data_IF_128423219959
#
_entry.id   IF_128423219959
#
_cell.length_a   1.000
_cell.length_b   1.000
_cell.length_c   1.000
_cell.angle_alpha   90.00
_cell.angle_beta   90.00
_cell.angle_gamma   90.00
#
_symmetry.space_group_name_H-M   'P 1'
#
loop_
_entity.id
_entity.type
_entity.pdbx_description
1 polymer ?
#
# COMPACT_ATOMS: atom_id res chain seq x y z
N UNK A 1 4.24 -35.45 -19.20
CA UNK A 1 4.69 -34.73 -18.03
C UNK A 1 3.71 -33.68 -17.75
N UNK A 2 3.15 -33.53 -16.71
CA UNK A 2 2.02 -32.72 -16.42
C UNK A 2 3.19 -31.33 -16.05
N UNK A 3 2.92 -30.54 -17.42
CA UNK A 3 3.92 -29.32 -16.93
C UNK A 3 2.58 -28.56 -15.43
N UNK A 4 2.97 -28.19 -14.27
CA UNK A 4 2.65 -27.81 -13.06
C UNK A 4 2.13 -25.97 -13.09
N UNK A 5 0.96 -25.84 -14.27
CA UNK A 5 0.69 -24.82 -14.05
C UNK A 5 0.56 -24.32 -12.46
N UNK A 6 1.13 -23.45 -12.08
CA UNK A 6 1.45 -22.68 -11.08
C UNK A 6 0.20 -21.62 -11.30
N UNK A 7 -1.03 -21.64 -10.73
CA UNK A 7 -2.05 -20.82 -10.58
C UNK A 7 -1.69 -19.83 -10.69
N UNK A 8 -2.18 -19.03 -11.32
CA UNK A 8 -2.03 -17.27 -10.85
C UNK A 8 -2.44 -16.96 -9.75
N UNK A 9 -3.46 -17.66 -8.87
CA UNK A 9 -3.66 -17.61 -7.84
C UNK A 9 -2.60 -17.81 -6.26
N UNK A 10 -1.45 -19.17 -6.79
CA UNK A 10 -0.32 -19.49 -6.23
C UNK A 10 0.52 -18.35 -6.23
N UNK A 11 0.54 -17.60 -7.29
CA UNK A 11 1.59 -16.65 -7.73
C UNK A 11 0.83 -15.34 -6.92
N UNK A 12 -0.31 -15.03 -6.67
CA UNK A 12 -0.67 -14.26 -5.77
C UNK A 12 -0.85 -14.17 -4.87
N UNK A 13 -0.60 -15.38 -4.01
CA UNK A 13 -0.46 -15.50 -2.53
C UNK A 13 0.58 -15.37 -2.48
N UNK A 14 1.67 -16.07 -2.54
CA UNK A 14 2.85 -15.98 -2.59
C UNK A 14 2.88 -14.37 -2.43
N UNK A 15 2.70 -13.50 -3.36
CA UNK A 15 3.05 -12.16 -3.73
C UNK A 15 2.57 -11.50 -2.26
N UNK A 16 1.19 -11.64 -1.74
CA UNK A 16 0.52 -10.97 -0.96
C UNK A 16 1.00 -11.55 0.43
N UNK A 17 1.82 -12.84 1.11
CA UNK A 17 2.59 -13.24 2.05
C UNK A 17 4.48 -12.23 2.16
N UNK A 18 4.47 -11.94 1.06
CA UNK A 18 5.79 -11.36 0.90
C UNK A 18 5.71 -10.30 0.55
N UNK A 19 4.29 -9.64 0.44
CA UNK A 19 3.83 -7.99 0.86
C UNK A 19 3.78 -8.04 2.56
N UNK A 20 2.93 -9.07 2.97
CA UNK A 20 2.79 -8.95 4.56
C UNK A 20 3.87 -8.60 5.45
N UNK A 21 4.68 -9.68 4.97
CA UNK A 21 6.08 -9.94 5.71
C UNK A 21 6.93 -8.72 5.74
N UNK A 22 6.57 -7.83 4.66
CA UNK A 22 7.26 -6.83 4.00
C UNK A 22 6.89 -5.26 5.00
N UNK A 23 5.48 -5.60 4.82
CA UNK A 23 4.74 -4.58 6.02
C UNK A 23 5.13 -4.29 7.55
N UNK A 24 5.21 -6.10 7.95
CA UNK A 24 5.69 -6.28 9.31
C UNK A 24 7.14 -6.12 9.52
N UNK A 25 8.02 -6.10 8.51
CA UNK A 25 9.22 -5.14 8.99
C UNK A 25 9.38 -4.31 8.58
N UNK A 26 8.73 -3.48 8.00
CA UNK A 26 9.00 -2.13 8.41
C UNK A 26 8.21 -1.20 8.96
N UNK A 27 7.03 -1.56 9.93
CA UNK A 27 6.75 -1.78 11.28
C UNK A 27 7.59 -1.66 12.32
N UNK A 28 8.12 -2.91 12.33
CA UNK A 28 8.82 -2.97 13.23
C UNK A 28 10.24 -1.84 13.46
N UNK A 29 10.64 -1.68 12.14
CA UNK A 29 12.36 -0.64 11.67
C UNK A 29 11.62 0.64 12.61
N UNK A 30 10.67 0.99 12.21
CA UNK A 30 10.26 2.18 12.42
C UNK A 30 10.06 2.25 13.86
N UNK A 31 9.33 1.15 14.68
CA UNK A 31 9.79 1.03 16.04
C UNK A 31 10.44 1.11 16.56
N UNK A 32 11.34 -0.04 16.28
CA UNK A 32 12.76 0.29 16.63
C UNK A 32 13.56 1.60 16.61
N UNK A 33 13.74 2.08 15.70
CA UNK A 33 14.08 3.57 15.73
C UNK A 33 13.29 4.62 16.71
N UNK A 34 12.07 4.46 17.18
CA UNK A 34 11.63 5.53 18.21
C UNK A 34 11.66 5.50 19.44
N UNK A 35 12.80 4.24 19.74
CA UNK A 35 13.09 4.19 21.41
C UNK A 35 14.42 5.27 21.33
N UNK A 36 15.43 5.49 20.04
CA UNK A 36 16.99 6.37 20.45
C UNK A 36 16.11 7.73 19.45
N UNK A 37 15.90 8.54 20.30
CA UNK A 37 15.08 9.75 20.22
C UNK A 37 15.13 10.33 18.51
N UNK A 38 14.01 10.01 18.09
CA UNK A 38 13.47 10.71 16.89
C UNK A 38 13.70 11.83 16.98
N UNK A 39 14.85 11.95 16.07
CA UNK A 39 15.27 14.05 15.84
C UNK A 39 14.35 14.77 15.05
N UNK A 40 14.43 16.01 15.68
CA UNK A 40 12.97 16.99 14.65
C UNK A 40 12.73 16.58 13.62
N UNK A 41 14.12 16.07 12.96
CA UNK A 41 14.68 16.14 11.43
C UNK A 41 13.67 15.04 10.71
N UNK A 42 13.79 13.98 11.61
CA UNK A 42 13.15 12.59 11.45
C UNK A 42 11.16 12.71 10.85
N UNK A 43 11.09 13.48 12.47
CA UNK A 43 9.60 13.73 12.88
C UNK A 43 9.43 14.40 11.55
N UNK A 44 10.19 15.85 10.56
CA UNK A 44 9.40 16.33 9.95
C UNK A 44 8.98 15.40 8.34
N UNK A 45 10.44 14.25 8.87
CA UNK A 45 9.99 13.64 7.35
C UNK A 45 8.93 12.80 7.39
N UNK A 46 8.67 12.47 8.84
CA UNK A 46 7.75 11.85 8.54
C UNK A 46 6.08 11.96 8.52
N UNK A 47 5.71 13.40 9.01
CA UNK A 47 4.71 14.03 8.95
C UNK A 47 4.71 14.53 7.13
N UNK A 48 5.58 15.18 6.57
CA UNK A 48 5.73 15.61 5.10
C UNK A 48 5.66 13.85 4.26
N UNK A 49 5.92 13.04 4.61
CA UNK A 49 5.39 11.93 3.86
C UNK A 49 3.77 10.91 3.80
N UNK A 50 3.26 11.57 5.56
CA UNK A 50 2.15 11.20 5.65
C UNK A 50 1.20 12.49 4.84
N UNK A 51 1.60 13.38 4.72
CA UNK A 51 0.73 14.45 4.08
C UNK A 51 0.49 14.18 2.54
N UNK A 52 1.69 13.66 1.96
CA UNK A 52 1.72 13.40 1.02
C UNK A 52 0.60 12.13 0.48
N UNK A 53 0.78 10.96 1.29
CA UNK A 53 0.04 9.81 1.19
C UNK A 53 -1.51 10.20 1.64
N UNK A 54 -2.06 11.75 2.40
CA UNK A 54 -3.45 11.83 2.21
C UNK A 54 -3.64 12.31 1.03
N UNK A 55 -3.00 12.84 0.05
CA UNK A 55 -3.07 14.04 -0.61
C UNK A 55 -3.20 12.37 -2.25
N UNK A 56 -2.56 11.50 -2.24
CA UNK A 56 -2.33 10.46 -2.91
C UNK A 56 -3.81 9.58 -2.77
N UNK A 57 -3.99 9.41 -1.58
CA UNK A 57 -5.47 8.85 -1.44
C UNK A 57 -6.49 9.66 -1.68
N UNK A 58 -6.59 11.03 -1.47
CA UNK A 58 -7.50 11.85 -2.30
C UNK A 58 -7.87 11.95 -3.12
N UNK A 59 -6.64 11.35 -4.37
CA UNK A 59 -6.74 11.40 -5.90
C UNK A 59 -7.22 10.43 -5.95
N UNK A 60 -6.77 9.30 -5.47
CA UNK A 60 -7.27 7.68 -5.84
C UNK A 60 -8.86 7.74 -4.91
N UNK A 61 -9.73 8.29 -4.50
CA UNK A 61 -10.84 8.93 -4.38
C UNK A 61 -11.63 8.97 -5.15
N UNK A 62 -11.03 10.04 -5.84
CA UNK A 62 -11.50 11.22 -7.38
C UNK A 62 -11.59 10.19 -8.23
N UNK A 63 -10.72 9.50 -8.87
CA UNK A 63 -10.62 8.36 -9.78
C UNK A 63 -11.17 7.18 -9.80
N UNK A 64 -11.87 6.52 -8.08
CA UNK A 64 -12.76 5.44 -7.90
C UNK A 64 -14.02 6.22 -8.59
N UNK A 65 -14.49 7.22 -7.75
CA UNK A 65 -15.49 7.74 -7.90
C UNK A 65 -16.13 8.09 -9.41
N UNK A 66 -15.30 8.72 -10.14
CA UNK A 66 -15.23 9.01 -11.52
C UNK A 66 -15.56 7.58 -12.61
N UNK A 67 -14.69 6.42 -12.00
CA UNK A 67 -14.90 5.43 -12.48
C UNK A 67 -15.97 4.13 -12.17
N UNK A 68 -16.45 4.75 -11.12
CA UNK A 68 -18.14 4.10 -10.70
C UNK A 68 -18.99 4.69 -11.15
N UNK A 69 -18.82 6.36 -11.49
CA UNK A 69 -20.15 7.10 -12.41
C UNK A 69 -20.08 6.39 -13.81
N UNK A 70 -19.01 6.98 -14.40
CA UNK A 70 -18.82 6.10 -15.70
C UNK A 70 -19.30 4.31 -16.08
N UNK A 71 -19.04 3.77 -15.07
CA UNK A 71 -20.00 2.38 -14.84
C UNK A 71 -21.26 2.11 -14.69
N UNK A 72 -21.82 3.30 -13.72
CA UNK A 72 -23.45 3.28 -14.03
C UNK A 72 -23.93 4.13 -14.76
N UNK A 73 -23.32 4.52 -15.68
CA UNK A 73 -23.83 5.17 -16.97
C UNK A 73 -24.04 4.17 -18.30
N UNK A 74 -22.67 3.20 -17.86
CA UNK A 74 -23.00 2.13 -19.11
C UNK A 74 -23.78 0.70 -19.40
N UNK A 75 -24.26 0.99 -17.84
CA UNK A 75 -25.60 -0.08 -17.66
C UNK A 75 -27.02 0.59 -17.35
N UNK A 76 -27.19 1.61 -18.02
CA UNK A 76 -28.48 2.11 -18.11
C UNK A 76 -28.79 1.91 -19.79
#
# INVERSE_FOLDING_TARGET
>A
MPTVTHSNEANAAHRFIEATRNVDLAFRAVRGKAEDEISDTEHAVAVSRLDRALDELSRAQELFDLAVSAHSTRQT
#
